data_IF_656186986600
#
_entry.id   IF_656186986600
#
_cell.length_a   1.000
_cell.length_b   1.000
_cell.length_c   1.000
_cell.angle_alpha   90.00
_cell.angle_beta   90.00
_cell.angle_gamma   90.00
#
_symmetry.space_group_name_H-M   'P 1'
#
loop_
_entity.id
_entity.type
_entity.pdbx_description
1 polymer ?
#
# COMPACT_ATOMS: atom_id res chain seq x y z
N UNK A 1 7.85 -21.39 -18.33
CA UNK A 1 6.43 -21.59 -18.59
C UNK A 1 6.03 -20.96 -16.52
N UNK A 2 6.02 -19.94 -16.38
CA UNK A 2 6.12 -19.33 -14.69
C UNK A 2 4.81 -19.49 -14.32
N UNK A 3 4.50 -20.44 -13.59
CA UNK A 3 3.38 -20.96 -12.87
C UNK A 3 3.74 -20.59 -11.38
N UNK A 4 4.11 -19.34 -11.28
CA UNK A 4 3.85 -18.18 -10.01
C UNK A 4 2.62 -18.36 -9.63
N UNK A 5 2.48 -19.13 -8.45
CA UNK A 5 1.30 -19.35 -6.97
C UNK A 5 1.01 -18.02 -7.57
N UNK A 6 -0.51 -17.42 -7.82
CA UNK A 6 -1.07 -16.28 -7.43
C UNK A 6 -0.95 -16.43 -6.04
N UNK A 7 0.25 -15.94 -5.27
CA UNK A 7 -0.24 -15.96 -3.68
C UNK A 7 -1.52 -15.40 -3.39
N UNK A 8 -2.38 -16.18 -3.33
CA UNK A 8 -3.73 -15.59 -3.06
C UNK A 8 -3.71 -14.17 -2.41
N UNK A 9 -4.49 -13.16 -3.17
CA UNK A 9 -4.93 -12.27 -2.17
C UNK A 9 -5.58 -12.51 -1.25
N UNK A 10 -5.23 -12.45 0.09
CA UNK A 10 -6.16 -12.51 1.42
C UNK A 10 -6.49 -11.60 1.57
N UNK A 11 -5.52 -10.10 1.82
CA UNK A 11 -6.12 -9.14 2.46
C UNK A 11 -6.24 -7.80 1.41
N UNK A 12 -7.07 -6.99 1.41
CA UNK A 12 -6.93 -5.53 1.17
C UNK A 12 -7.09 -4.48 2.26
N UNK A 13 -6.14 -3.55 1.59
CA UNK A 13 -5.81 -2.05 2.32
C UNK A 13 -5.84 -0.78 1.70
N UNK A 14 -6.72 0.10 2.29
CA UNK A 14 -6.70 1.57 1.81
C UNK A 14 -5.23 2.08 2.26
N UNK A 15 -4.61 2.77 1.99
CA UNK A 15 -3.73 3.36 2.60
C UNK A 15 -3.40 4.49 2.10
N UNK A 16 -4.02 5.87 3.13
CA UNK A 16 -3.72 7.53 3.25
C UNK A 16 -2.17 8.18 3.25
N UNK A 17 -1.82 8.68 2.85
CA UNK A 17 -0.71 9.10 3.18
C UNK A 17 -0.72 10.94 2.80
N UNK A 18 0.77 11.55 2.60
CA UNK A 18 0.77 12.97 2.99
C UNK A 18 1.89 12.81 2.24
N UNK A 19 2.24 13.82 0.66
CA UNK A 19 3.28 13.85 0.04
C UNK A 19 3.76 13.12 -1.26
N UNK A 20 4.90 12.77 -1.01
CA UNK A 20 5.63 11.46 -2.27
C UNK A 20 4.64 10.58 -2.12
N UNK A 21 3.34 10.07 -2.70
CA UNK A 21 2.64 8.66 -3.18
C UNK A 21 3.60 7.85 -4.05
N UNK A 22 4.51 8.03 -4.65
CA UNK A 22 5.53 7.19 -5.67
C UNK A 22 6.08 6.28 -4.89
N UNK A 23 7.44 6.84 -4.17
CA UNK A 23 8.62 5.96 -3.03
C UNK A 23 7.62 5.31 -2.10
N UNK A 24 5.68 5.35 -1.95
CA UNK A 24 4.93 4.24 -1.16
C UNK A 24 4.63 3.01 -2.18
N UNK A 25 4.26 3.52 -3.53
CA UNK A 25 3.90 2.85 -4.87
C UNK A 25 4.65 1.51 -4.64
N UNK A 26 5.67 2.21 -5.12
CA UNK A 26 7.23 1.35 -4.84
C UNK A 26 7.46 0.83 -4.26
N UNK A 27 7.39 1.00 -3.23
CA UNK A 27 7.84 0.04 -1.96
C UNK A 27 6.67 -1.25 -1.64
N UNK A 28 5.25 -1.13 -1.57
CA UNK A 28 4.01 -2.05 -1.44
C UNK A 28 4.11 -3.06 -3.14
N UNK A 29 4.74 -2.22 -4.00
CA UNK A 29 4.79 -2.89 -5.51
C UNK A 29 5.51 -4.22 -5.33
N UNK A 30 6.83 -4.24 -4.32
CA UNK A 30 7.58 -5.07 -4.17
C UNK A 30 6.88 -7.01 -3.49
N UNK A 31 5.83 -6.44 -2.75
CA UNK A 31 5.17 -7.42 -2.18
C UNK A 31 3.12 -7.58 -2.29
N UNK A 32 2.77 -6.74 -3.24
CA UNK A 32 1.49 -7.04 -3.69
C UNK A 32 1.38 -6.00 -4.79
N UNK A 33 -0.30 -5.54 -5.43
CA UNK A 33 -0.73 -5.00 -6.35
C UNK A 33 -1.00 -3.96 -5.92
N UNK A 34 -0.60 -2.10 -6.11
CA UNK A 34 -1.17 -1.19 -5.60
C UNK A 34 -1.93 -0.77 -6.87
N UNK A 35 -2.96 -0.13 -6.91
CA UNK A 35 -4.07 0.50 -7.85
C UNK A 35 -5.02 1.25 -7.38
N UNK A 36 -5.62 2.42 -8.25
CA UNK A 36 -6.38 3.40 -7.64
C UNK A 36 -5.72 4.47 -6.87
N UNK A 37 -4.75 4.94 -7.42
CA UNK A 37 -3.71 5.67 -6.74
C UNK A 37 -4.27 6.94 -7.29
N UNK A 38 -5.20 7.93 -6.39
CA UNK A 38 -5.36 9.58 -6.58
C UNK A 38 -5.31 10.12 -5.28
N UNK A 39 -5.84 11.74 -5.81
CA UNK A 39 -5.77 13.06 -4.65
C UNK A 39 -6.83 12.07 -4.00
N UNK A 40 -6.53 12.73 -2.41
CA UNK A 40 -7.79 12.36 -1.31
C UNK A 40 -7.75 13.47 0.05
N UNK A 41 -8.39 14.45 0.02
CA UNK A 41 -9.43 15.00 -0.71
C UNK A 41 -8.47 16.08 -1.71
N UNK A 42 -7.35 15.79 -1.79
CA UNK A 42 -6.45 16.78 -2.92
C UNK A 42 -4.98 16.80 -2.31
N UNK A 43 -4.60 17.04 -3.28
CA UNK A 43 -3.20 17.59 -3.27
C UNK A 43 -2.70 18.19 -1.83
N UNK A 44 -1.51 17.85 -1.05
CA UNK A 44 -0.37 16.61 -1.17
C UNK A 44 -1.44 15.39 -0.83
N UNK A 45 -2.36 15.33 -0.09
CA UNK A 45 -2.84 14.17 0.56
C UNK A 45 -3.73 13.09 -0.88
N UNK A 46 -2.74 12.29 -0.20
CA UNK A 46 -3.41 11.08 -0.97
C UNK A 46 -4.03 9.43 -0.57
N UNK A 47 -4.60 8.77 -1.30
CA UNK A 47 -4.95 7.38 -1.02
C UNK A 47 -4.83 6.53 -2.18
N UNK A 48 -4.53 5.33 -1.57
CA UNK A 48 -4.32 4.26 -2.78
C UNK A 48 -4.86 2.99 -2.45
N UNK A 49 -4.79 2.23 -3.09
CA UNK A 49 -5.28 0.58 -2.86
C UNK A 49 -4.53 -0.24 -2.77
N UNK A 50 -4.33 -1.48 -2.16
CA UNK A 50 -3.04 -1.92 -2.16
C UNK A 50 -3.65 -3.85 -1.32
N UNK A 51 -3.65 -4.58 -2.51
CA UNK A 51 -4.03 -5.93 -2.26
C UNK A 51 -2.59 -6.85 -2.16
N UNK A 52 -2.35 -7.73 -0.86
CA UNK A 52 -1.08 -8.59 -0.89
C UNK A 52 -1.75 -9.40 0.00
N UNK A 53 -0.89 -10.78 -0.10
CA UNK A 53 -0.81 -11.96 1.07
C UNK A 53 -0.37 -11.29 2.27
N UNK A 54 0.63 -10.11 2.49
CA UNK A 54 0.69 -9.60 4.03
C UNK A 54 -0.10 -8.99 4.98
N UNK A 55 0.30 -9.70 6.60
CA UNK A 55 -1.38 -9.01 7.20
C UNK A 55 -0.33 -7.97 7.55
N UNK A 56 -1.60 -6.93 8.27
CA UNK A 56 -1.41 -5.48 8.17
C UNK A 56 0.31 -5.15 9.20
N UNK A 57 0.16 -6.01 10.07
CA UNK A 57 2.02 -5.59 10.38
C UNK A 57 2.89 -6.33 10.14
N UNK A 58 3.27 -6.58 9.06
CA UNK A 58 3.89 -7.04 7.89
C UNK A 58 3.81 -5.92 6.90
N UNK A 59 2.11 -5.26 6.37
CA UNK A 59 2.24 -4.03 5.59
C UNK A 59 3.25 -3.35 6.41
N UNK A 60 3.04 -2.53 7.57
CA UNK A 60 3.36 -1.44 8.28
C UNK A 60 4.87 -1.59 8.33
N UNK A 61 5.69 -3.12 8.45
CA UNK A 61 6.83 -3.45 8.85
C UNK A 61 7.56 -2.42 7.23
N UNK A 62 6.68 -3.41 6.40
CA UNK A 62 7.31 -2.82 4.73
C UNK A 62 7.51 -1.87 4.52
N UNK A 63 6.53 -1.12 5.09
CA UNK A 63 6.43 0.67 5.52
C UNK A 63 6.99 1.59 5.98
N UNK A 64 7.88 0.98 6.91
CA UNK A 64 8.37 1.66 8.40
C UNK A 64 8.62 2.68 8.30
N UNK A 65 9.76 3.16 7.21
CA UNK A 65 11.00 4.02 7.18
C UNK A 65 9.94 5.26 6.35
N UNK A 66 8.81 4.76 5.63
CA UNK A 66 7.93 5.85 4.87
C UNK A 66 7.12 6.16 5.44
N UNK A 67 6.67 5.25 6.78
CA UNK A 67 5.58 5.39 7.54
C UNK A 67 5.49 7.05 8.45
N UNK A 68 6.32 7.00 9.02
CA UNK A 68 6.82 8.49 9.58
C UNK A 68 6.85 9.34 8.67
N UNK A 69 7.63 9.53 7.70
CA UNK A 69 7.75 10.83 6.66
C UNK A 69 6.51 10.81 5.81
N UNK A 70 5.54 10.18 5.72
CA UNK A 70 4.53 10.42 4.70
C UNK A 70 3.17 10.22 5.69
N UNK A 71 3.25 10.51 6.85
CA UNK A 71 1.73 10.19 7.33
C UNK A 71 1.04 8.73 7.63
N UNK A 72 1.43 8.30 7.34
CA UNK A 72 1.39 6.83 6.86
C UNK A 72 -0.16 6.30 7.58
N UNK A 73 -1.19 6.13 6.88
CA UNK A 73 -2.72 5.31 7.42
C UNK A 73 -3.09 4.53 6.97
N UNK A 74 -2.13 3.11 7.43
CA UNK A 74 -3.10 1.90 7.10
C UNK A 74 -4.26 1.16 7.27
N UNK A 75 -5.65 1.25 6.28
CA UNK A 75 -6.88 0.71 6.95
C UNK A 75 -7.01 -0.81 6.47
N UNK A 76 -7.39 -1.89 7.38
CA UNK A 76 -7.61 -2.69 6.35
C UNK A 76 -9.54 -2.95 5.64
N UNK A 77 -9.56 -2.85 4.42
CA UNK A 77 -10.93 -2.65 3.71
C UNK A 77 -11.43 -4.68 3.64
N UNK A 78 -12.26 -4.85 4.55
CA UNK A 78 -13.21 -6.06 4.52
C UNK A 78 -14.20 -6.50 3.27
#
# INVERSE_FOLDING_TARGET
MMNAVRDAVIHHYVIHGYGNSINVQARLAQRGHVYHAEWDPGPPSWRLTYDTSLREREVVDLVKDLAARYDLKITRSD
#
